data_IF_867384779864
#
_entry.id   IF_867384779864
#
_cell.length_a   1.000
_cell.length_b   1.000
_cell.length_c   1.000
_cell.angle_alpha   90.00
_cell.angle_beta   90.00
_cell.angle_gamma   90.00
#
_symmetry.space_group_name_H-M   'P 1'
#
loop_
_entity.id
_entity.type
_entity.pdbx_description
1 polymer ?
#
# COMPACT_ATOMS: atom_id res chain seq x y z
N UNK A 1 1.87 12.53 -3.36
CA UNK A 1 1.59 11.48 -2.21
C UNK A 1 1.65 10.28 -2.58
N UNK A 2 0.36 10.08 -3.16
CA UNK A 2 0.08 8.53 -4.13
C UNK A 2 1.47 8.18 -4.50
N UNK A 3 2.04 9.06 -5.77
CA UNK A 3 3.24 8.81 -6.58
C UNK A 3 4.28 7.96 -5.68
N UNK A 4 4.71 8.89 -4.57
CA UNK A 4 5.58 8.85 -3.62
C UNK A 4 5.85 7.30 -2.97
N UNK A 5 4.56 6.87 -2.93
CA UNK A 5 3.87 5.68 -2.05
C UNK A 5 4.33 4.68 -3.07
N UNK A 6 4.02 4.95 -4.28
CA UNK A 6 3.86 3.96 -5.56
C UNK A 6 5.19 3.95 -5.71
N UNK A 7 6.24 4.25 -5.98
CA UNK A 7 8.06 4.38 -5.88
C UNK A 7 8.54 4.08 -4.71
N UNK A 8 8.24 4.10 -3.43
CA UNK A 8 8.39 3.52 -2.15
C UNK A 8 7.87 2.06 -2.25
N UNK A 9 6.41 1.67 -2.40
CA UNK A 9 6.03 0.54 -2.48
C UNK A 9 7.04 -0.40 -3.31
N UNK A 10 6.96 0.34 -4.98
CA UNK A 10 7.85 -0.55 -5.90
C UNK A 10 9.31 -0.75 -5.42
N UNK A 11 9.66 0.09 -5.03
CA UNK A 11 11.29 0.03 -5.18
C UNK A 11 11.60 -0.52 -3.92
N UNK A 12 11.94 0.50 -2.90
CA UNK A 12 12.80 0.41 -1.65
C UNK A 12 11.92 -0.45 -0.45
N UNK A 13 10.15 -1.12 -0.33
CA UNK A 13 9.91 -2.39 0.24
C UNK A 13 9.81 -3.47 -1.02
N UNK A 14 10.24 -3.69 -2.24
CA UNK A 14 10.54 -5.09 -2.83
C UNK A 14 11.88 -5.16 -2.73
N UNK A 15 12.74 -4.01 -2.77
CA UNK A 15 14.18 -4.48 -2.72
C UNK A 15 14.58 -5.21 -1.09
N UNK A 16 14.13 -4.48 0.09
CA UNK A 16 14.32 -4.76 1.11
C UNK A 16 13.46 -6.61 1.18
N UNK A 17 12.32 -6.39 0.51
CA UNK A 17 11.55 -7.95 1.00
C UNK A 17 12.23 -9.07 -0.33
N UNK A 18 13.38 -8.79 -1.23
CA UNK A 18 13.95 -9.30 -2.53
C UNK A 18 15.26 -10.27 -1.27
N UNK A 19 16.03 -9.08 -0.63
CA UNK A 19 17.21 -9.41 -0.08
C UNK A 19 17.11 -9.96 1.22
N UNK A 20 16.27 -9.49 2.03
CA UNK A 20 15.93 -9.87 3.34
C UNK A 20 14.99 -11.05 4.21
N UNK A 21 14.77 -11.50 2.71
CA UNK A 21 13.30 -12.62 2.38
C UNK A 21 13.34 -13.63 3.84
N UNK A 22 12.94 -13.33 4.77
CA UNK A 22 12.02 -13.95 5.97
C UNK A 22 13.87 -14.71 6.86
N UNK A 23 14.67 -13.97 6.88
CA UNK A 23 15.65 -14.29 7.64
C UNK A 23 15.71 -13.95 9.19
N UNK A 24 14.81 -13.30 9.39
CA UNK A 24 14.90 -13.27 10.55
C UNK A 24 13.65 -12.93 11.55
N UNK A 25 13.53 -13.31 12.77
CA UNK A 25 12.33 -13.86 13.68
C UNK A 25 11.34 -12.48 13.55
N UNK A 26 9.87 -12.24 13.37
CA UNK A 26 8.87 -11.27 13.30
C UNK A 26 9.43 -9.96 11.81
N UNK A 27 10.01 -10.98 11.06
CA UNK A 27 10.21 -10.21 9.66
C UNK A 27 8.98 -9.69 9.16
N UNK A 28 7.68 -10.40 9.16
CA UNK A 28 6.50 -9.85 8.21
C UNK A 28 5.92 -9.13 9.04
N UNK A 29 5.89 -8.61 10.48
CA UNK A 29 4.96 -7.82 11.00
C UNK A 29 6.08 -6.50 10.94
N UNK A 30 7.95 -6.59 10.81
CA UNK A 30 8.82 -5.63 10.74
C UNK A 30 8.32 -5.04 9.56
N UNK A 31 7.80 -5.72 8.37
CA UNK A 31 7.58 -5.53 7.01
C UNK A 31 6.69 -4.74 6.70
N UNK A 32 5.40 -4.90 7.81
CA UNK A 32 4.13 -4.47 7.71
C UNK A 32 4.23 -2.54 8.93
N UNK A 33 5.49 -2.55 9.42
CA UNK A 33 5.75 -1.40 10.02
C UNK A 33 6.10 -0.30 8.88
N UNK A 34 7.17 -1.34 7.84
CA UNK A 34 8.18 -0.87 7.15
C UNK A 34 6.85 0.37 6.16
N UNK A 35 5.76 -0.47 5.91
CA UNK A 35 5.00 -0.08 4.72
C UNK A 35 4.81 1.49 5.34
N UNK A 36 4.49 1.23 6.78
CA UNK A 36 3.45 2.65 7.12
C UNK A 36 4.11 3.74 7.34
N UNK A 37 5.38 3.37 8.03
CA UNK A 37 6.91 4.39 8.24
C UNK A 37 6.68 5.90 7.46
N UNK A 38 7.04 6.24 6.32
CA UNK A 38 7.47 7.37 5.52
C UNK A 38 5.72 7.87 5.96
N UNK A 39 4.45 7.66 5.97
CA UNK A 39 3.37 8.15 6.35
C UNK A 39 3.04 8.60 7.87
N UNK A 40 2.87 7.48 8.78
CA UNK A 40 3.06 8.01 10.19
C UNK A 40 2.88 9.31 10.25
N UNK A 41 3.76 10.01 9.92
CA UNK A 41 4.17 11.40 9.87
C UNK A 41 2.70 12.48 9.89
N UNK A 42 2.11 11.97 8.83
CA UNK A 42 0.40 12.62 8.74
C UNK A 42 -0.13 12.68 9.70
N UNK A 43 -0.07 11.64 10.05
CA UNK A 43 -0.80 11.11 11.89
C UNK A 43 -0.35 11.96 12.91
N UNK A 44 0.72 11.95 13.10
CA UNK A 44 1.18 12.31 13.94
C UNK A 44 0.81 13.96 13.97
N UNK A 45 0.91 14.68 13.40
CA UNK A 45 0.82 16.27 12.73
C UNK A 45 -0.92 16.70 13.26
N UNK A 46 -1.64 15.64 12.50
CA UNK A 46 -3.02 16.07 12.62
C UNK A 46 -3.67 14.97 12.63
N UNK A 47 -4.49 14.28 13.86
CA UNK A 47 -4.80 13.05 13.57
C UNK A 47 -6.49 12.94 12.58
N UNK A 48 -6.96 13.58 11.73
CA UNK A 48 -7.88 13.81 11.04
C UNK A 48 -7.16 13.25 9.64
N UNK A 49 -5.78 12.84 9.48
CA UNK A 49 -4.90 12.07 8.50
C UNK A 49 -5.20 11.14 8.16
N UNK A 50 -5.54 10.04 9.71
CA UNK A 50 -5.07 8.76 9.87
C UNK A 50 -5.84 7.67 8.68
N UNK A 51 -6.59 8.20 7.81
CA UNK A 51 -7.12 7.37 6.58
C UNK A 51 -6.47 7.62 5.25
N UNK A 52 -5.28 8.73 5.84
CA UNK A 52 -3.96 9.10 4.33
C UNK A 52 -3.00 8.40 4.48
N UNK A 53 -2.57 8.52 5.87
CA UNK A 53 -1.81 7.42 6.17
C UNK A 53 -1.96 6.03 6.73
N UNK A 54 -2.81 5.63 6.77
CA UNK A 54 -3.65 3.97 6.43
C UNK A 54 -3.56 3.68 5.03
N UNK A 55 -4.46 4.53 4.33
CA UNK A 55 -4.44 4.38 2.65
C UNK A 55 -3.20 4.30 1.81
N UNK A 56 -2.34 5.14 2.03
CA UNK A 56 -0.94 5.10 1.80
C UNK A 56 -0.18 4.05 2.08
N UNK A 57 0.39 3.91 3.50
CA UNK A 57 0.93 2.65 3.68
C UNK A 57 -0.20 0.83 3.22
N UNK A 58 -1.21 1.23 2.85
CA UNK A 58 -1.79 -0.35 2.61
C UNK A 58 -1.83 -0.16 1.08
N UNK A 59 -1.61 1.23 0.06
CA UNK A 59 -1.24 0.77 -1.29
C UNK A 59 -0.15 1.08 -1.19
N UNK A 60 1.17 1.36 -0.50
CA UNK A 60 2.47 0.68 -0.41
C UNK A 60 2.61 -0.58 -0.57
N UNK A 61 1.93 -1.41 0.51
CA UNK A 61 2.34 -2.71 0.76
C UNK A 61 1.64 -3.54 -0.82
N UNK A 62 0.26 -2.98 -1.18
CA UNK A 62 -0.21 -3.35 -3.14
C UNK A 62 1.24 -3.69 -3.51
N UNK A 63 1.98 -2.28 -3.63
CA UNK A 63 2.86 -2.40 -4.64
C UNK A 63 4.00 -3.20 -4.41
N UNK A 64 3.92 -3.37 -2.99
CA UNK A 64 5.29 -4.73 -2.86
C UNK A 64 4.47 -5.95 -3.34
N UNK A 65 3.33 -6.31 -3.00
CA UNK A 65 2.93 -8.24 -3.62
C UNK A 65 2.68 -7.68 -5.04
N UNK A 66 2.35 -6.81 -5.70
CA UNK A 66 2.24 -6.76 -7.19
C UNK A 66 3.54 -7.23 -7.92
N UNK A 67 4.02 -6.49 -7.41
CA UNK A 67 5.38 -6.09 -7.95
C UNK A 67 6.87 -7.20 -7.40
N UNK A 68 6.45 -7.62 -6.63
CA UNK A 68 7.76 -8.12 -5.85
C UNK A 68 8.61 -9.67 -6.64
N UNK A 69 7.00 -10.04 -7.64
CA UNK A 69 7.68 -11.53 -8.58
C UNK A 69 8.29 -10.68 -9.69
N UNK A 70 7.70 -9.66 -10.35
CA UNK A 70 8.34 -8.37 -11.20
C UNK A 70 9.98 -8.04 -11.15
N UNK A 71 10.13 -7.44 -9.50
CA UNK A 71 11.12 -7.32 -8.73
C UNK A 71 11.90 -8.69 -9.15
N UNK A 72 11.66 -9.35 -8.51
CA UNK A 72 12.44 -11.23 -7.97
C UNK A 72 13.28 -11.18 -9.62
N UNK A 73 12.23 -10.98 -10.94
CA UNK A 73 12.82 -11.00 -11.96
C UNK A 73 13.74 -10.45 -12.35
N UNK A 74 13.60 -8.83 -12.40
CA UNK A 74 14.61 -7.77 -12.32
C UNK A 74 15.73 -8.00 -11.96
N UNK A 75 15.93 -8.58 -10.47
CA UNK A 75 17.39 -8.68 -10.15
C UNK A 75 17.92 -10.13 -10.41
N UNK A 76 17.46 -10.77 -10.99
CA UNK A 76 18.12 -11.89 -11.80
C UNK A 76 18.00 -13.03 -10.99
N UNK A 77 16.90 -13.28 -10.29
CA UNK A 77 16.34 -14.61 -9.56
C UNK A 77 15.23 -14.90 -10.47
N UNK A 78 15.59 -16.44 -10.70
CA UNK A 78 15.12 -17.18 -12.24
C UNK A 78 13.74 -17.48 -11.27
N UNK A 79 12.86 -17.04 -11.47
CA UNK A 79 11.42 -16.85 -11.10
C UNK A 79 10.54 -16.62 -12.07
N UNK A 80 9.47 -17.80 -11.62
CA UNK A 80 8.16 -17.90 -13.22
C UNK A 80 6.91 -16.84 -12.42
N UNK A 81 7.45 -16.28 -13.31
CA UNK A 81 6.64 -14.61 -13.42
C UNK A 81 4.77 -15.11 -13.98
N UNK A 82 4.71 -16.03 -14.78
CA UNK A 82 2.91 -16.32 -14.64
C UNK A 82 2.21 -17.29 -13.90
N UNK A 83 3.20 -18.25 -12.80
CA UNK A 83 3.05 -18.58 -11.94
C UNK A 83 3.20 -17.82 -10.67
N UNK A 84 3.63 -16.96 -10.10
CA UNK A 84 3.60 -16.07 -9.23
C UNK A 84 2.03 -15.36 -9.52
N UNK A 85 1.88 -14.82 -10.49
CA UNK A 85 0.83 -13.60 -11.03
C UNK A 85 -0.83 -14.34 -10.45
N UNK A 86 -0.55 -16.18 -11.40
CA UNK A 86 -1.63 -17.11 -11.09
C UNK A 86 -1.88 -16.94 -9.40
N UNK A 87 -0.66 -17.51 -8.86
CA UNK A 87 -0.99 -17.76 -7.62
C UNK A 87 -1.41 -16.63 -6.37
N UNK A 88 -1.31 -15.63 -6.69
CA UNK A 88 -1.18 -14.35 -6.13
C UNK A 88 -2.60 -13.63 -6.26
N UNK A 89 -3.38 -13.45 -7.65
CA UNK A 89 -4.27 -13.29 -8.32
C UNK A 89 -5.23 -13.59 -7.94
N UNK A 90 -5.37 -15.12 -8.87
CA UNK A 90 -6.30 -16.03 -8.53
C UNK A 90 -6.28 -16.77 -7.51
N UNK A 91 -7.37 -17.30 -6.76
CA UNK A 91 -7.62 -17.55 -5.55
C UNK A 91 -6.94 -19.37 -6.01
N UNK A 92 -6.80 -20.00 -5.32
CA UNK A 92 -6.33 -21.31 -5.49
C UNK A 92 -5.38 -21.85 -3.83
N UNK A 93 -5.40 -23.36 -3.90
CA UNK A 93 -5.21 -24.06 -2.48
C UNK A 93 -3.78 -24.20 -2.30
N UNK A 94 -3.05 -23.82 -3.30
CA UNK A 94 -1.56 -23.93 -2.82
C UNK A 94 -1.29 -22.76 -1.88
N UNK A 95 -0.14 -23.60 -1.13
CA UNK A 95 0.64 -22.98 0.06
C UNK A 95 2.26 -21.97 -0.41
N UNK A 96 1.55 -20.94 -0.44
CA UNK A 96 3.24 -19.59 -1.08
C UNK A 96 3.99 -19.78 0.04
N UNK A 97 3.95 -19.23 1.69
CA UNK A 97 4.81 -19.04 2.14
C UNK A 97 4.55 -19.47 3.72
N UNK A 98 5.12 -19.04 4.82
CA UNK A 98 4.74 -18.87 6.14
C UNK A 98 4.98 -17.11 6.27
N UNK A 99 3.62 -17.19 7.17
CA UNK A 99 3.98 -15.71 7.67
C UNK A 99 4.57 -15.86 9.40
N UNK A 100 5.88 -15.46 9.33
CA UNK A 100 6.39 -15.07 10.42
C UNK A 100 6.35 -13.90 10.88
N UNK A 101 5.17 -13.72 12.26
CA UNK A 101 5.21 -13.11 12.65
C UNK A 101 6.12 -12.60 14.06
N UNK A 102 7.02 -13.69 14.16
CA UNK A 102 8.01 -14.26 15.80
C UNK A 102 7.44 -14.96 16.01
N UNK A 103 5.93 -14.38 16.96
CA UNK A 103 5.83 -15.07 17.93
C UNK A 103 4.79 -16.11 17.45
N UNK A 104 4.39 -16.56 16.10
CA UNK A 104 3.88 -17.79 15.38
C UNK A 104 4.16 -17.18 13.93
N UNK A 105 3.72 -18.85 13.29
CA UNK A 105 3.73 -18.90 11.85
C UNK A 105 2.36 -19.07 11.69
N UNK A 106 2.07 -18.49 10.55
CA UNK A 106 1.00 -19.06 9.83
C UNK A 106 1.35 -19.38 8.59
N UNK A 107 0.82 -20.85 7.74
CA UNK A 107 0.86 -20.73 6.58
C UNK A 107 -0.11 -19.92 5.74
N UNK A 108 0.30 -19.53 4.48
CA UNK A 108 -0.54 -18.45 3.66
C UNK A 108 -0.52 -19.31 2.45
N UNK A 109 -1.86 -19.00 1.75
CA UNK A 109 -2.29 -19.92 0.83
C UNK A 109 -2.43 -19.09 -0.21
N UNK A 110 -2.95 -19.57 -1.81
CA UNK A 110 -2.84 -18.53 -2.86
C UNK A 110 -4.26 -17.71 -2.78
N UNK A 111 -5.33 -18.26 -2.30
CA UNK A 111 -6.43 -17.55 -1.44
C UNK A 111 -6.59 -16.71 -0.50
N UNK A 112 -5.89 -16.93 0.26
CA UNK A 112 -5.91 -15.92 1.36
C UNK A 112 -4.79 -14.53 0.87
N UNK A 113 -3.93 -14.88 0.13
CA UNK A 113 -3.11 -13.70 -0.66
C UNK A 113 -3.99 -12.96 -1.51
N UNK A 114 -5.04 -13.66 -2.64
CA UNK A 114 -6.02 -12.80 -3.39
C UNK A 114 -6.65 -12.02 -2.39
N UNK A 115 -7.65 -12.74 -1.37
CA UNK A 115 -8.47 -11.97 -1.14
C UNK A 115 -7.98 -11.24 -0.18
N UNK A 116 -6.55 -11.36 0.03
CA UNK A 116 -5.56 -9.67 1.13
C UNK A 116 -5.69 -8.95 -0.25
N UNK A 117 -5.33 -9.39 -1.29
CA UNK A 117 -4.96 -8.11 -2.25
C UNK A 117 -6.41 -7.35 -2.77
N UNK A 118 -7.57 -8.04 -3.07
CA UNK A 118 -9.01 -7.62 -2.81
C UNK A 118 -9.40 -6.51 -2.75
N UNK A 119 -9.00 -6.86 -1.14
CA UNK A 119 -9.78 -6.27 0.09
C UNK A 119 -8.36 -5.09 0.42
N UNK A 120 -7.64 -4.85 0.33
CA UNK A 120 -6.46 -3.98 0.53
C UNK A 120 -6.89 -3.07 -0.66
N UNK A 121 -6.77 -3.44 -2.39
CA UNK A 121 -7.37 -2.48 -3.20
C UNK A 121 -8.34 -2.14 -3.08
N UNK A 122 -9.50 -2.42 -2.31
CA UNK A 122 -11.10 -2.00 -1.75
C UNK A 122 -10.42 -0.83 -0.86
N UNK A 123 -10.24 -1.09 -0.05
CA UNK A 123 -10.28 -0.59 1.61
C UNK A 123 -9.41 0.62 1.13
N UNK A 124 -7.95 0.74 0.38
CA UNK A 124 -7.50 1.83 -0.26
C UNK A 124 -8.18 3.01 -1.48
N UNK A 125 -8.91 2.42 -2.09
CA UNK A 125 -10.10 3.39 -2.79
C UNK A 125 -10.79 3.49 -2.13
N UNK A 126 -11.37 2.71 -1.08
CA UNK A 126 -12.39 3.54 -0.32
C UNK A 126 -11.61 5.33 0.93
N UNK A 127 -10.23 4.42 1.53
CA UNK A 127 -9.78 5.70 2.07
C UNK A 127 -9.94 7.35 1.58
N UNK A 128 -9.20 6.74 -0.01
CA UNK A 128 -8.61 7.58 -0.53
C UNK A 128 -9.72 8.69 -1.28
N UNK A 129 -10.81 7.76 -1.56
CA UNK A 129 -11.97 8.87 -2.03
C UNK A 129 -12.40 9.35 -1.25
N UNK A 130 -12.86 8.74 -0.09
CA UNK A 130 -13.25 9.48 1.47
C UNK A 130 -12.50 10.87 1.71
N UNK A 131 -11.06 10.33 1.74
CA UNK A 131 -10.07 11.89 1.98
C UNK A 131 -10.42 12.56 0.70
N UNK A 132 -10.81 12.58 -0.43
CA UNK A 132 -10.71 13.50 -1.50
C UNK A 132 -11.94 13.98 -1.21
N UNK A 133 -13.41 13.77 -0.58
CA UNK A 133 -14.50 14.43 -0.20
C UNK A 133 -14.38 15.48 0.76
N UNK A 134 -13.50 14.62 1.70
CA UNK A 134 -13.54 15.70 3.08
C UNK A 134 -12.68 16.70 2.41
N UNK A 135 -11.67 17.05 1.43
CA UNK A 135 -11.07 18.17 1.30
C UNK A 135 -12.05 19.32 0.43
N UNK A 136 -12.57 18.08 -0.54
CA UNK A 136 -13.40 18.94 -1.52
C UNK A 136 -14.64 19.86 -0.87
N UNK A 137 -15.06 19.03 0.85
CA UNK A 137 -16.04 20.15 1.23
C UNK A 137 -16.07 21.24 2.39
N UNK A 138 -13.92 20.93 2.46
CA UNK A 138 -13.77 22.01 3.15
C UNK A 138 -13.18 23.34 2.54
N UNK A 139 -12.96 23.70 1.59
CA UNK A 139 -12.96 24.78 0.14
C UNK A 139 -14.68 25.52 0.91
N UNK A 140 -14.13 26.63 1.58
CA UNK A 140 -15.20 27.38 1.44
C UNK A 140 -14.97 27.94 -0.30
N UNK A 141 -15.85 27.96 -1.31
CA UNK A 141 -16.11 28.89 -1.87
C UNK A 141 -15.63 30.52 -1.33
N UNK A 142 -14.47 31.33 -1.65
CA UNK A 142 -14.46 32.32 -1.75
C UNK A 142 -15.88 33.03 -2.17
N UNK A 143 -16.04 33.46 -1.05
CA UNK A 143 -17.28 34.88 -1.76
C UNK A 143 -16.52 35.88 -1.91
N UNK A 144 -17.03 36.65 -2.71
CA UNK A 144 -17.02 38.41 -2.66
C UNK A 144 -15.51 39.03 -2.87
N UNK A 145 -15.39 40.10 -4.10
CA UNK A 145 -16.25 40.77 -4.90
C UNK A 145 -15.22 41.41 -5.80
N UNK A 146 -15.70 41.37 -7.02
CA UNK A 146 -15.06 42.99 -7.77
C UNK A 146 -15.96 43.18 -9.13
N UNK A 147 -17.29 43.54 -8.24
CA UNK A 147 -18.74 44.63 -9.02
C UNK A 147 -17.69 46.21 -9.18
N UNK A 148 -16.63 46.33 -9.78
CA UNK A 148 -16.53 47.39 -10.06
C UNK A 148 -17.66 47.85 -11.08
N UNK A 149 -18.89 48.03 -10.93
CA UNK A 149 -19.83 49.35 -11.60
C UNK A 149 -19.23 51.18 -11.46
N UNK A 150 -18.29 51.21 -12.07
CA UNK A 150 -18.19 52.91 -12.42
C UNK A 150 -19.46 52.95 -13.57
N UNK A 151 -20.04 53.69 -12.74
CA UNK A 151 -21.23 54.88 -13.32
C UNK A 151 -20.51 56.11 -13.62
N UNK A 152 -20.96 56.43 -14.81
CA UNK A 152 -20.72 57.62 -15.25
C UNK A 152 -19.60 58.48 -15.11
#
# INVERSE_FOLDING_TARGET
>A
MVAFAAIYGLVFINYIDVVSSGFTYGYHVWLVLMYFLPFVGFSMFNLKNWGLTVGLGLFASLMNDVFYGLTKYIFGVSYDIHRYYSLWLIPQGEKLFTLNLGFTEIPVYSWMMALSIYMRIAVVAALLWYWKRIQTTKSPLQPTAAVFSVSK
#
